data_IF_074353220463
#
_entry.id   IF_074353220463
#
_cell.length_a   1.000
_cell.length_b   1.000
_cell.length_c   1.000
_cell.angle_alpha   90.00
_cell.angle_beta   90.00
_cell.angle_gamma   90.00
#
_symmetry.space_group_name_H-M   'P 1'
#
loop_
_entity.id
_entity.type
_entity.pdbx_description
1 polymer ?
#
# COMPACT_ATOMS: atom_id res chain seq x y z
N UNK A 1 21.52 5.83 14.98
CA UNK A 1 20.70 5.59 14.10
C UNK A 1 21.26 4.71 12.80
N UNK A 2 19.63 3.55 12.27
CA UNK A 2 20.53 2.26 12.08
C UNK A 2 19.18 2.79 10.60
N UNK A 3 20.02 3.38 9.62
CA UNK A 3 19.44 3.78 8.32
C UNK A 3 19.51 2.49 7.60
N UNK A 4 18.18 1.83 7.01
CA UNK A 4 18.24 0.65 6.10
C UNK A 4 18.82 1.07 4.45
N UNK A 5 18.98 0.29 3.41
CA UNK A 5 19.37 0.96 2.19
C UNK A 5 17.82 0.50 1.45
N UNK A 6 17.79 1.63 0.45
CA UNK A 6 16.48 1.80 -0.52
C UNK A 6 16.92 1.14 -1.54
N UNK A 7 16.09 1.40 -2.98
CA UNK A 7 16.85 1.16 -4.36
C UNK A 7 18.17 1.59 -4.26
N UNK A 8 19.04 0.44 -5.23
CA UNK A 8 20.30 1.06 -5.95
C UNK A 8 20.58 1.92 -6.96
N UNK A 9 19.07 1.69 -7.80
CA UNK A 9 19.23 2.68 -8.84
C UNK A 9 18.20 3.16 -8.84
N UNK A 10 18.11 4.52 -7.81
CA UNK A 10 16.91 5.23 -7.33
C UNK A 10 15.81 5.22 -8.69
N UNK A 11 16.49 5.83 -9.53
CA UNK A 11 15.35 6.42 -10.51
C UNK A 11 15.38 5.20 -11.48
N UNK A 12 15.97 4.33 -11.93
CA UNK A 12 15.35 3.36 -12.47
C UNK A 12 14.55 2.45 -11.89
N UNK A 13 14.71 1.76 -10.38
CA UNK A 13 14.24 1.24 -9.92
C UNK A 13 12.87 1.77 -9.25
N UNK A 14 12.62 2.85 -9.00
CA UNK A 14 10.96 3.65 -9.28
C UNK A 14 10.71 3.60 -10.35
N UNK A 15 10.99 3.97 -11.12
CA UNK A 15 10.55 3.85 -12.80
C UNK A 15 9.59 2.49 -13.26
N UNK A 16 10.78 1.15 -12.65
CA UNK A 16 9.92 0.32 -13.17
C UNK A 16 9.17 -0.43 -12.23
N UNK A 17 8.96 -0.07 -10.79
CA UNK A 17 8.07 -0.14 -9.66
C UNK A 17 7.15 0.48 -9.61
N UNK A 18 7.13 1.54 -10.68
CA UNK A 18 5.79 2.47 -11.09
C UNK A 18 4.97 1.86 -12.35
N UNK A 19 5.84 1.44 -13.28
CA UNK A 19 4.96 0.70 -14.55
C UNK A 19 4.46 -0.41 -13.83
N UNK A 20 5.10 -1.23 -13.14
CA UNK A 20 4.14 -2.93 -12.40
C UNK A 20 3.05 -1.92 -11.81
N UNK A 21 2.88 -1.21 -10.48
CA UNK A 21 2.06 -0.89 -10.04
C UNK A 21 1.01 -0.11 -10.98
N UNK A 22 1.40 0.38 -11.97
CA UNK A 22 0.35 1.19 -12.99
C UNK A 22 -0.59 -0.20 -14.05
N UNK A 23 0.09 -1.27 -14.31
CA UNK A 23 -0.61 -2.51 -14.42
C UNK A 23 -1.43 -3.25 -13.43
N UNK A 24 -1.25 -3.32 -12.46
CA UNK A 24 -1.75 -3.63 -11.44
C UNK A 24 -2.87 -2.75 -11.10
N UNK A 25 -2.96 -1.63 -11.87
CA UNK A 25 -4.25 -0.71 -11.12
C UNK A 25 -5.17 -0.53 -12.09
N UNK A 26 -4.48 -0.61 -13.56
CA UNK A 26 -5.40 -0.76 -14.73
C UNK A 26 -6.08 -2.03 -15.16
N UNK A 27 -5.60 -2.98 -14.36
CA UNK A 27 -5.93 -4.21 -14.89
C UNK A 27 -6.29 -5.16 -13.52
N UNK A 28 -7.16 -4.67 -12.34
CA UNK A 28 -7.39 -5.01 -11.50
C UNK A 28 -7.26 -6.54 -11.24
N UNK A 29 -6.96 -7.05 -10.49
CA UNK A 29 -6.82 -8.75 -9.75
C UNK A 29 -5.69 -9.30 -10.89
N UNK A 30 -4.91 -8.55 -11.41
CA UNK A 30 -3.41 -8.87 -11.86
C UNK A 30 -2.39 -8.60 -10.75
N UNK A 31 -1.32 -9.59 -10.46
CA UNK A 31 -0.43 -10.05 -9.43
C UNK A 31 0.73 -9.41 -10.30
N UNK A 32 1.62 -8.57 -9.32
CA UNK A 32 2.81 -8.27 -10.33
C UNK A 32 3.94 -8.56 -9.10
N UNK A 33 5.08 -8.12 -9.60
CA UNK A 33 6.17 -8.79 -8.62
C UNK A 33 7.14 -7.49 -9.02
N UNK A 34 7.51 -6.93 -7.49
CA UNK A 34 8.39 -5.34 -7.06
C UNK A 34 9.94 -6.27 -6.25
N UNK A 35 10.89 -6.59 -7.64
CA UNK A 35 12.27 -7.07 -7.61
C UNK A 35 12.78 -6.18 -7.22
N UNK A 36 13.19 -5.00 -6.99
CA UNK A 36 14.10 -4.16 -7.27
C UNK A 36 14.75 -4.02 -6.02
N UNK A 37 13.80 -4.40 -4.57
CA UNK A 37 14.28 -4.50 -3.36
C UNK A 37 14.29 -5.97 -3.22
N UNK A 38 15.70 -6.19 -2.03
CA UNK A 38 16.26 -7.42 -1.93
C UNK A 38 15.19 -7.73 -0.25
N UNK A 39 15.10 -6.50 0.25
CA UNK A 39 14.48 -6.53 2.23
C UNK A 39 13.78 -5.46 1.69
N UNK A 40 12.46 -5.63 2.19
CA UNK A 40 11.55 -4.32 3.12
C UNK A 40 12.21 -3.65 4.51
N UNK A 41 11.73 -2.33 4.65
CA UNK A 41 11.89 -1.88 6.05
C UNK A 41 10.73 -2.90 7.17
N UNK A 42 11.09 -3.79 7.58
CA UNK A 42 10.32 -4.80 8.89
C UNK A 42 9.78 -3.96 9.71
N UNK A 43 8.70 -3.69 9.96
CA UNK A 43 7.85 -4.89 9.57
C UNK A 43 7.18 -4.80 7.86
N UNK A 44 7.46 -3.48 7.40
CA UNK A 44 6.98 -3.52 5.83
C UNK A 44 7.31 -4.64 4.86
N UNK A 45 6.74 -5.32 4.48
CA UNK A 45 7.27 -6.19 3.33
C UNK A 45 8.19 -5.62 1.96
N UNK A 46 8.39 -5.91 1.18
CA UNK A 46 9.37 -5.46 0.27
C UNK A 46 7.81 -4.79 -0.73
N UNK A 47 7.17 -5.25 -1.00
CA UNK A 47 5.98 -4.51 -1.93
C UNK A 47 5.56 -3.02 -1.52
N UNK A 48 4.95 -2.97 -0.45
CA UNK A 48 4.83 -1.83 0.57
C UNK A 48 6.17 -0.80 0.42
N UNK A 49 7.21 -0.82 0.70
CA UNK A 49 8.48 -0.49 0.77
C UNK A 49 8.56 0.48 -0.78
N UNK A 50 9.10 -0.81 -1.71
CA UNK A 50 9.31 -0.62 -3.00
C UNK A 50 7.92 0.34 -3.26
N UNK A 51 6.51 0.79 -2.98
CA UNK A 51 5.63 1.63 -3.59
C UNK A 51 6.33 3.14 -2.25
N UNK A 52 6.18 2.53 -1.27
CA UNK A 52 6.21 3.97 -0.50
C UNK A 52 7.49 4.86 -1.32
N UNK A 53 8.53 4.12 -1.80
CA UNK A 53 9.84 4.37 -2.53
C UNK A 53 9.92 5.02 -3.88
N UNK A 54 8.74 4.48 -4.45
CA UNK A 54 8.32 5.31 -5.11
C UNK A 54 7.40 6.46 -5.59
N UNK A 55 6.36 6.06 -4.49
CA UNK A 55 4.46 7.04 -4.70
C UNK A 55 5.21 8.12 -3.53
N UNK A 56 5.92 8.42 -2.24
CA UNK A 56 5.56 8.63 -1.24
C UNK A 56 6.70 9.75 -1.65
N UNK A 57 6.31 11.06 -1.20
CA UNK A 57 7.06 12.43 -1.33
C UNK A 57 6.76 13.05 -0.19
N UNK A 58 7.70 14.41 -0.31
CA UNK A 58 7.28 15.19 1.27
C UNK A 58 5.57 15.98 0.96
N UNK A 59 4.68 16.01 -0.17
CA UNK A 59 4.11 16.11 -0.07
C UNK A 59 2.63 15.25 0.08
N UNK A 60 3.29 14.07 0.10
CA UNK A 60 1.99 12.58 0.69
C UNK A 60 2.34 12.56 2.18
N UNK A 61 1.54 12.66 3.01
CA UNK A 61 1.40 12.41 4.20
C UNK A 61 1.04 10.64 4.20
N UNK A 62 1.77 9.84 5.28
CA UNK A 62 1.50 8.85 5.36
C UNK A 62 0.94 8.70 7.03
N UNK A 63 0.44 7.26 6.89
CA UNK A 63 -0.37 6.71 8.17
C UNK A 63 0.19 5.50 8.32
N UNK A 64 0.75 4.76 9.22
CA UNK A 64 1.15 3.29 9.13
C UNK A 64 0.38 3.09 10.87
N UNK A 65 -0.60 1.64 10.47
CA UNK A 65 -1.05 1.53 11.32
C UNK A 65 0.08 0.70 12.24
N UNK A 66 -0.56 0.90 13.65
CA UNK A 66 0.39 0.72 15.09
C UNK A 66 1.30 -0.72 14.81
N UNK A 67 0.77 -1.80 14.13
CA UNK A 67 1.47 -3.21 14.08
C UNK A 67 2.59 -2.85 13.16
N UNK A 68 2.64 -1.74 12.17
CA UNK A 68 3.48 -1.50 11.22
C UNK A 68 4.41 -0.94 11.59
N UNK A 69 4.02 0.26 12.44
CA UNK A 69 5.02 1.15 13.14
C UNK A 69 6.06 0.58 13.73
N UNK A 70 7.58 1.18 13.52
CA UNK A 70 8.48 2.01 14.38
C UNK A 70 9.25 2.62 14.01
N UNK A 71 10.65 2.61 14.87
CA UNK A 71 11.03 4.08 14.80
C UNK A 71 12.06 3.87 13.45
N UNK A 72 12.78 2.60 13.08
CA UNK A 72 13.19 2.06 11.84
C UNK A 72 12.62 2.81 10.48
N UNK A 73 11.25 1.88 10.51
CA UNK A 73 10.53 2.32 9.56
C UNK A 73 10.13 3.95 9.13
N UNK A 74 9.59 4.62 10.71
CA UNK A 74 9.40 6.09 10.29
C UNK A 74 10.69 6.93 9.92
N UNK A 75 12.19 6.54 10.40
CA UNK A 75 13.10 7.34 9.98
C UNK A 75 13.64 6.97 8.65
N UNK A 76 13.51 5.69 8.09
CA UNK A 76 13.65 5.32 6.84
C UNK A 76 12.99 6.26 5.97
N UNK A 77 11.47 6.39 6.02
CA UNK A 77 10.64 6.92 5.37
C UNK A 77 10.71 8.22 5.26
N UNK A 78 11.25 8.86 6.51
CA UNK A 78 11.38 10.44 6.52
C UNK A 78 12.65 10.94 5.82
N UNK A 79 13.86 9.94 6.05
CA UNK A 79 15.01 10.14 5.18
C UNK A 79 14.88 10.21 3.75
N UNK A 80 14.27 8.73 3.12
CA UNK A 80 14.60 8.30 1.98
C UNK A 80 13.48 9.24 0.51
N UNK A 81 12.39 9.56 1.89
CA UNK A 81 10.91 10.03 0.52
C UNK A 81 10.47 11.19 1.35
N UNK A 82 11.37 11.91 2.26
CA UNK A 82 10.70 13.13 2.60
C UNK A 82 9.26 13.05 3.05
N UNK A 83 8.79 12.29 3.37
CA UNK A 83 6.87 11.97 3.83
C UNK A 83 6.92 12.42 4.95
N UNK A 84 5.75 13.31 5.23
CA UNK A 84 5.53 13.36 7.03
C UNK A 84 4.60 12.22 7.27
N UNK A 85 4.88 11.66 8.43
CA UNK A 85 4.27 10.79 9.47
C UNK A 85 3.33 11.17 9.94
N UNK A 86 1.63 11.08 9.93
CA UNK A 86 0.62 11.43 10.97
C UNK A 86 0.10 10.48 11.55
N UNK A 87 -0.24 10.67 12.13
CA UNK A 87 -0.86 9.90 13.46
C UNK A 87 -1.87 9.36 13.12
N UNK A 88 -2.91 10.30 12.50
CA UNK A 88 -4.09 10.08 11.75
C UNK A 88 -4.90 9.46 10.38
N UNK A 89 -5.20 8.73 10.47
CA UNK A 89 -5.39 7.66 9.15
C UNK A 89 -6.62 8.78 8.38
N UNK A 90 -6.65 9.90 8.87
CA UNK A 90 -7.83 10.71 7.86
C UNK A 90 -6.90 11.86 7.50
N UNK A 91 -5.59 12.16 7.61
CA UNK A 91 -4.86 12.85 7.53
C UNK A 91 -3.39 12.29 6.41
N UNK A 92 -3.60 11.23 6.15
CA UNK A 92 -3.24 10.77 5.02
C UNK A 92 -3.33 10.58 3.54
N UNK A 93 -2.26 10.61 2.51
CA UNK A 93 -2.30 10.37 1.35
C UNK A 93 -2.58 8.64 1.36
N UNK A 94 -1.45 8.43 1.76
CA UNK A 94 -0.97 6.90 1.74
C UNK A 94 -1.07 6.02 3.25
N UNK A 95 -1.85 5.16 3.20
CA UNK A 95 -2.14 4.49 4.38
C UNK A 95 -1.50 3.35 4.53
N UNK A 96 -0.92 2.76 5.17
CA UNK A 96 -0.53 1.30 5.17
C UNK A 96 -0.84 0.36 6.61
N UNK A 97 -1.58 -0.29 6.03
CA UNK A 97 -1.86 -1.79 7.22
C UNK A 97 -1.96 -2.77 6.85
N UNK A 98 -1.93 -3.69 8.03
CA UNK A 98 -2.26 -5.11 7.42
C UNK A 98 -3.66 -6.14 7.46
N UNK A 99 -3.83 -6.88 7.40
CA UNK A 99 -5.24 -7.27 7.54
C UNK A 99 -6.00 -7.48 8.87
N UNK A 100 -5.63 -6.74 10.01
CA UNK A 100 -5.98 -6.38 11.32
C UNK A 100 -6.76 -4.83 11.04
N UNK A 101 -6.78 -4.29 10.65
CA UNK A 101 -7.12 -2.38 9.93
C UNK A 101 -8.26 -2.94 10.67
N UNK A 102 -8.96 -1.85 11.49
CA UNK A 102 -10.67 -1.98 12.05
C UNK A 102 -11.58 -1.57 10.86
N UNK A 103 -13.13 -1.94 11.31
CA UNK A 103 -13.47 -0.98 10.06
C UNK A 103 -13.68 0.48 10.34
N UNK A 104 -13.51 1.17 11.78
CA UNK A 104 -13.35 2.39 12.14
C UNK A 104 -12.52 3.25 11.57
N UNK A 105 -11.09 2.49 11.51
CA UNK A 105 -9.83 3.11 10.79
C UNK A 105 -10.31 2.86 9.59
N UNK A 106 -10.75 1.71 9.05
CA UNK A 106 -11.51 1.93 7.46
C UNK A 106 -12.61 3.11 6.84
N UNK A 107 -13.14 3.45 7.70
CA UNK A 107 -14.21 3.80 7.19
C UNK A 107 -14.00 5.81 7.68
N UNK A 108 -13.04 5.98 8.02
CA UNK A 108 -12.42 7.39 8.37
C UNK A 108 -11.28 7.73 7.17
N UNK A 109 -11.04 7.09 6.48
CA UNK A 109 -10.08 7.20 4.94
C UNK A 109 -10.93 7.69 4.53
N UNK A 110 -10.49 9.07 3.90
CA UNK A 110 -11.14 9.88 2.78
C UNK A 110 -11.32 8.89 1.53
N UNK A 111 -12.45 8.80 1.31
CA UNK A 111 -12.42 8.44 -0.44
C UNK A 111 -12.34 9.50 -1.49
N UNK A 112 -11.91 10.44 -0.88
CA UNK A 112 -12.35 12.00 -1.82
C UNK A 112 -13.36 12.58 -1.79
N UNK A 113 -13.65 13.74 -2.74
CA UNK A 113 -14.96 14.26 -3.11
C UNK A 113 -15.64 14.10 -4.35
N UNK A 114 -16.37 14.43 -4.87
CA UNK A 114 -17.28 14.70 -5.91
C UNK A 114 -16.22 15.25 -6.99
N UNK A 115 -16.10 16.45 -6.61
CA UNK A 115 -15.75 17.28 -7.43
C UNK A 115 -13.73 16.79 -7.60
N UNK A 116 -13.13 16.73 -6.29
CA UNK A 116 -12.00 15.85 -5.91
C UNK A 116 -11.71 14.76 -5.58
N UNK A 117 -11.63 13.29 -6.73
CA UNK A 117 -11.87 12.44 -6.06
C UNK A 117 -10.21 11.74 -6.07
N UNK A 118 -9.42 12.26 -6.68
CA UNK A 118 -7.93 12.22 -6.37
C UNK A 118 -7.40 12.55 -5.37
N UNK A 119 -8.17 13.41 -4.36
CA UNK A 119 -7.86 13.62 -3.40
C UNK A 119 -8.21 12.51 -2.15
N UNK A 120 -8.67 11.30 -2.37
CA UNK A 120 -8.66 9.89 -1.32
C UNK A 120 -7.58 9.50 -1.14
N UNK A 121 -7.34 8.69 -0.12
CA UNK A 121 -6.71 7.82 0.64
C UNK A 121 -6.47 6.54 -0.50
N UNK A 122 -5.05 6.11 -0.71
CA UNK A 122 -4.55 5.36 -1.45
C UNK A 122 -4.10 3.85 0.09
N UNK A 123 -5.11 3.11 -0.06
CA UNK A 123 -4.73 1.82 0.79
C UNK A 123 -3.74 1.22 0.82
N UNK A 124 -2.56 0.51 1.66
CA UNK A 124 -1.70 -0.09 0.99
C UNK A 124 -1.97 -1.41 2.11
N UNK A 125 -2.45 -2.53 1.94
CA UNK A 125 -2.73 -3.78 2.77
C UNK A 125 -1.95 -5.00 2.72
N UNK A 126 -0.91 -5.33 3.64
CA UNK A 126 0.09 -6.51 4.07
C UNK A 126 -0.91 -7.38 3.98
N UNK A 127 -0.77 -8.31 3.66
CA UNK A 127 -1.71 -9.81 3.15
C UNK A 127 -0.27 -10.83 3.68
N UNK A 128 -0.84 -11.52 4.62
CA UNK A 128 -0.32 -13.19 4.77
C UNK A 128 0.42 -13.83 3.16
N UNK A 129 -0.87 -13.75 2.58
CA UNK A 129 -1.10 -14.63 1.46
C UNK A 129 -2.35 -13.34 -0.27
N UNK A 130 -1.68 -13.79 -1.36
CA UNK A 130 -2.70 -13.03 -2.39
C UNK A 130 -3.39 -14.20 -2.57
N UNK A 131 -3.18 -15.77 -2.63
CA UNK A 131 -3.67 -16.94 -2.63
C UNK A 131 -4.51 -17.81 -1.86
N UNK A 132 -5.56 -18.51 -1.19
CA UNK A 132 -5.77 -19.65 -0.77
C UNK A 132 -7.12 -18.52 0.36
N UNK A 133 -7.57 -17.80 0.28
CA UNK A 133 -9.13 -17.07 0.54
C UNK A 133 -10.11 -17.23 -0.14
N UNK A 134 -11.00 -16.89 0.23
CA UNK A 134 -12.24 -16.69 -0.17
C UNK A 134 -12.22 -16.12 -1.74
N UNK A 135 -12.64 -16.89 -2.44
CA UNK A 135 -12.53 -16.52 -3.74
C UNK A 135 -13.28 -15.73 -4.10
N UNK A 136 -12.92 -15.01 -5.19
CA UNK A 136 -14.11 -13.41 -5.57
C UNK A 136 -13.87 -13.31 -6.90
N UNK A 137 -15.05 -12.47 -7.37
CA UNK A 137 -15.14 -12.75 -8.89
C UNK A 137 -14.91 -11.09 -9.10
N UNK A 138 -14.22 -10.66 -9.85
CA UNK A 138 -14.05 -9.23 -10.67
C UNK A 138 -14.66 -9.18 -11.91
N UNK A 139 -15.06 -8.00 -12.18
CA UNK A 139 -15.91 -7.57 -13.32
C UNK A 139 -15.43 -6.02 -13.62
N UNK A 140 -15.61 -5.38 -14.35
CA UNK A 140 -15.48 -3.96 -14.59
C UNK A 140 -14.33 -3.44 -15.46
N UNK A 141 -13.91 -1.73 -15.19
CA UNK A 141 -12.77 -1.68 -16.00
C UNK A 141 -11.46 -1.89 -16.33
N UNK A 142 -10.99 -2.24 -17.18
CA UNK A 142 -9.45 -3.15 -17.32
C UNK A 142 -9.52 -4.53 -16.89
N UNK A 143 -11.14 -4.78 -17.37
CA UNK A 143 -11.10 -6.46 -16.74
C UNK A 143 -12.02 -6.71 -18.10
N UNK A 144 -11.55 -7.51 -19.39
CA UNK A 144 -12.21 -7.70 -20.55
C UNK A 144 -13.34 -8.57 -20.23
N UNK A 145 -13.47 -9.76 -19.14
CA UNK A 145 -14.74 -11.06 -18.80
C UNK A 145 -14.69 -9.95 -17.62
N UNK A 146 -14.38 -11.62 -16.91
CA UNK A 146 -14.20 -12.04 -15.48
C UNK A 146 -12.88 -12.54 -14.96
N UNK A 147 -12.25 -12.20 -13.72
CA UNK A 147 -11.32 -12.42 -13.54
C UNK A 147 -11.46 -12.52 -11.75
N UNK A 148 -10.50 -14.08 -11.75
CA UNK A 148 -11.03 -14.18 -9.92
C UNK A 148 -9.54 -14.63 -9.37
N UNK A 149 -10.08 -13.66 -8.37
CA UNK A 149 -9.01 -13.69 -7.07
C UNK A 149 -9.30 -14.48 -6.10
N UNK A 150 -8.70 -14.99 -4.71
CA UNK A 150 -8.50 -15.45 -3.74
C UNK A 150 -7.57 -14.72 -2.95
N UNK A 151 -7.51 -13.84 -2.33
CA UNK A 151 -6.24 -13.15 -1.62
C UNK A 151 -6.98 -13.71 0.15
N UNK A 152 -5.97 -14.13 0.84
CA UNK A 152 -6.24 -14.01 2.05
C UNK A 152 -6.23 -12.75 3.18
N UNK A 153 -7.51 -13.15 3.25
CA UNK A 153 -8.11 -11.93 4.36
C UNK A 153 -8.73 -11.99 5.65
N UNK A 154 -8.59 -11.56 6.62
CA UNK A 154 -9.57 -12.11 8.19
C UNK A 154 -10.74 -11.14 7.37
N UNK A 155 -11.72 -12.08 7.25
CA UNK A 155 -13.53 -11.58 7.35
C UNK A 155 -13.58 -10.88 8.19
N UNK A 156 -13.96 -9.70 8.20
CA UNK A 156 -14.15 -9.02 9.62
C UNK A 156 -15.86 -9.54 9.67
N UNK A 157 -15.60 -10.21 10.89
CA UNK A 157 -17.08 -11.34 11.78
C UNK A 157 -17.98 -9.86 11.35
N UNK A 158 -19.06 -9.89 10.33
CA UNK A 158 -20.61 -9.66 10.93
C UNK A 158 -20.62 -9.85 11.88
N UNK A 159 -20.47 -9.11 13.40
CA UNK A 159 -21.34 -9.02 14.79
C UNK A 159 -22.41 -8.47 14.11
N UNK A 160 -23.89 -9.39 13.78
CA UNK A 160 -25.13 -8.62 14.19
C UNK A 160 -25.51 -7.76 15.69
#
# INVERSE_FOLDING_TARGET
MTLQPAFTLAVQDAQHSFRRLLKAMSEPGVIVSLQQLQHGWQPLNVASTSLLLTLADHETPVWLASALHNDLVGQNLRFHTGAPLVDQPQQAVFAVANDGISAEQLNVLSAGTVTAPETGVTLIVQLASLSGGRMLRLTGAGIAEERMIARSCRTASSTN
#
